data_IF_899407172215
#
_entry.id   IF_899407172215
#
_cell.length_a   1.000
_cell.length_b   1.000
_cell.length_c   1.000
_cell.angle_alpha   90.00
_cell.angle_beta   90.00
_cell.angle_gamma   90.00
#
_symmetry.space_group_name_H-M   'P 1'
#
loop_
_entity.id
_entity.type
_entity.pdbx_description
1 polymer ?
#
# COMPACT_ATOMS: atom_id res chain seq x y z
N UNK A 1 2.78 14.12 11.22
CA UNK A 1 1.46 13.15 11.95
C UNK A 1 1.80 12.37 12.46
N UNK A 2 1.61 12.08 13.17
CA UNK A 2 2.06 10.21 14.39
C UNK A 2 1.10 9.34 13.77
N UNK A 3 2.07 8.31 13.20
CA UNK A 3 1.88 6.57 12.83
C UNK A 3 0.93 6.13 13.43
N UNK A 4 0.81 6.25 15.22
CA UNK A 4 -0.28 5.46 16.31
C UNK A 4 -0.44 7.26 16.55
N UNK A 5 -2.38 6.75 17.24
CA UNK A 5 -2.40 7.14 17.76
C UNK A 5 -3.20 8.57 17.08
N UNK A 6 -2.40 8.96 15.63
CA UNK A 6 -3.07 9.53 15.07
C UNK A 6 -4.56 9.40 14.28
N UNK A 7 -5.07 10.56 13.25
CA UNK A 7 -5.81 10.43 11.97
C UNK A 7 -5.94 9.32 11.52
N UNK A 8 -7.33 8.47 11.18
CA UNK A 8 -7.95 7.97 10.66
C UNK A 8 -7.45 7.77 9.11
N UNK A 9 -6.76 6.96 8.38
CA UNK A 9 -6.48 6.74 6.68
C UNK A 9 -7.40 7.61 5.73
N UNK A 10 -8.76 7.04 6.29
CA UNK A 10 -9.45 8.43 5.56
C UNK A 10 -9.28 9.33 5.49
N UNK A 11 -9.26 10.17 6.50
CA UNK A 11 -8.99 11.34 7.04
C UNK A 11 -7.44 11.90 6.32
N UNK A 12 -6.38 11.32 6.51
CA UNK A 12 -4.88 11.57 5.77
C UNK A 12 -5.28 11.60 4.12
N UNK A 13 -6.34 10.72 3.71
CA UNK A 13 -6.34 11.18 2.30
C UNK A 13 -6.69 11.64 2.22
N UNK A 14 -7.63 12.95 2.77
CA UNK A 14 -8.37 13.99 2.80
C UNK A 14 -7.23 14.96 2.12
N UNK A 15 -6.04 15.17 3.26
CA UNK A 15 -5.00 15.81 3.46
C UNK A 15 -4.06 15.40 1.96
N UNK A 16 -3.88 14.15 1.77
CA UNK A 16 -2.92 13.81 0.46
C UNK A 16 -3.96 14.32 -0.99
N UNK A 17 -5.44 14.50 -1.15
CA UNK A 17 -6.19 14.94 -2.27
C UNK A 17 -6.06 16.72 -2.21
N UNK A 18 -5.83 17.02 -1.30
CA UNK A 18 -5.89 18.52 -1.19
C UNK A 18 -4.20 18.75 -1.87
N UNK A 19 -2.54 18.22 -1.24
CA UNK A 19 -1.79 18.06 -1.79
C UNK A 19 -1.43 17.76 -3.57
N UNK A 20 -2.72 16.60 -3.72
CA UNK A 20 -2.41 16.15 -5.44
C UNK A 20 -3.27 17.74 -6.04
N UNK A 21 -4.53 18.23 -5.33
CA UNK A 21 -4.94 19.39 -5.97
C UNK A 21 -3.91 20.69 -6.00
N UNK A 22 -3.45 20.38 -5.27
CA UNK A 22 -2.13 21.97 -5.15
C UNK A 22 -1.20 21.49 -6.46
N UNK A 23 -0.64 20.33 -6.52
CA UNK A 23 0.43 19.83 -7.01
C UNK A 23 0.03 20.05 -8.63
N UNK A 24 -1.45 19.66 -8.89
CA UNK A 24 -2.09 19.32 -10.69
C UNK A 24 -2.55 20.80 -10.79
N UNK A 25 -2.38 21.60 -9.99
CA UNK A 25 -3.29 22.89 -10.53
C UNK A 25 -2.95 23.02 -11.93
N UNK A 26 -1.21 23.51 -11.82
CA UNK A 26 -1.07 23.69 -13.13
C UNK A 26 -0.48 22.72 -14.22
N UNK A 27 -1.05 21.31 -13.71
CA UNK A 27 -0.68 20.31 -14.33
C UNK A 27 -0.17 20.31 -16.45
N UNK A 28 -1.27 20.83 -16.87
CA UNK A 28 -0.91 20.88 -18.78
C UNK A 28 0.13 22.36 -18.72
N UNK A 29 0.81 23.15 -17.84
CA UNK A 29 1.50 24.11 -18.45
C UNK A 29 3.15 23.79 -18.09
N UNK A 30 2.94 22.10 -17.11
CA UNK A 30 4.33 22.19 -16.85
C UNK A 30 4.82 20.34 -17.10
N UNK A 31 3.56 19.50 -17.93
CA UNK A 31 3.41 18.15 -18.02
C UNK A 31 4.73 18.10 -19.03
N UNK A 32 5.24 18.81 -19.89
CA UNK A 32 6.23 18.45 -20.67
C UNK A 32 7.63 18.74 -19.99
N UNK A 33 7.44 19.65 -19.34
CA UNK A 33 8.77 19.81 -18.04
C UNK A 33 8.54 18.36 -16.42
N UNK A 34 7.44 17.72 -16.56
CA UNK A 34 7.71 16.52 -15.82
C UNK A 34 7.86 14.90 -16.64
N UNK A 35 8.86 15.57 -17.96
CA UNK A 35 9.20 13.89 -18.67
C UNK A 35 10.70 14.16 -18.23
N UNK A 36 11.41 15.19 -17.75
CA UNK A 36 12.31 15.38 -17.50
C UNK A 36 12.81 14.47 -15.97
N UNK A 37 13.33 13.40 -15.95
CA UNK A 37 14.06 12.48 -14.63
C UNK A 37 14.44 13.55 -13.95
N UNK A 38 15.01 14.68 -13.47
CA UNK A 38 15.06 14.77 -12.16
C UNK A 38 13.96 15.72 -11.32
N UNK A 39 13.22 16.30 -12.65
CA UNK A 39 11.87 16.63 -11.82
C UNK A 39 10.33 15.74 -11.73
N UNK A 40 10.37 14.79 -12.41
CA UNK A 40 10.03 13.51 -11.66
C UNK A 40 9.94 12.93 -10.50
N UNK A 41 11.53 12.57 -10.74
CA UNK A 41 12.18 12.25 -9.18
C UNK A 41 11.76 12.61 -7.93
N UNK A 42 11.76 14.40 -8.01
CA UNK A 42 11.35 15.36 -7.00
C UNK A 42 10.31 15.23 -6.59
N UNK A 43 9.64 15.27 -7.32
CA UNK A 43 8.19 15.42 -7.14
C UNK A 43 7.37 14.23 -7.00
N UNK A 44 7.83 13.18 -7.38
CA UNK A 44 7.01 11.81 -7.09
C UNK A 44 7.67 11.46 -5.44
N UNK A 45 8.84 12.00 -5.20
CA UNK A 45 9.46 11.75 -3.12
C UNK A 45 8.42 12.67 -2.81
N UNK A 46 7.83 13.80 -2.75
CA UNK A 46 6.87 14.37 -2.10
C UNK A 46 5.58 13.90 -1.89
N UNK A 47 4.93 13.41 -3.60
CA UNK A 47 3.64 12.51 -3.33
C UNK A 47 3.57 11.40 -2.95
N UNK A 48 4.97 10.17 -2.97
CA UNK A 48 5.41 9.00 -2.00
C UNK A 48 5.02 10.01 -0.32
N UNK A 49 5.74 10.85 0.23
CA UNK A 49 5.36 11.26 1.72
C UNK A 49 3.68 11.55 2.08
N UNK A 50 3.33 11.94 1.15
CA UNK A 50 1.81 12.21 1.47
C UNK A 50 1.19 10.28 1.60
N UNK A 51 1.74 9.31 0.35
CA UNK A 51 0.96 8.41 0.13
C UNK A 51 1.54 8.04 1.76
N UNK A 52 2.89 7.82 2.34
CA UNK A 52 3.16 7.10 3.56
C UNK A 52 2.58 7.82 4.49
N UNK A 53 1.97 9.00 4.74
CA UNK A 53 1.19 8.89 5.53
C UNK A 53 -0.27 8.48 5.43
N UNK A 54 -0.75 8.63 4.28
CA UNK A 54 -1.90 7.96 4.29
C UNK A 54 -2.29 6.59 4.91
N UNK A 55 -1.11 5.69 4.88
CA UNK A 55 -1.17 4.30 4.88
C UNK A 55 -0.23 4.25 6.63
N UNK A 56 -0.23 5.18 7.05
CA UNK A 56 1.13 5.46 8.26
C UNK A 56 2.39 4.27 8.05
N UNK A 57 3.14 4.43 7.14
CA UNK A 57 3.90 3.43 6.39
C UNK A 57 5.20 4.54 7.05
N UNK A 58 6.42 3.14 7.07
CA UNK A 58 7.76 3.81 7.47
C UNK A 58 8.47 4.28 5.69
N UNK A 59 9.64 4.76 5.97
CA UNK A 59 10.34 5.91 5.31
C UNK A 59 11.17 5.14 4.22
N UNK A 60 10.95 3.46 4.25
CA UNK A 60 11.62 2.43 3.39
C UNK A 60 10.78 1.93 3.05
N UNK A 61 9.64 1.85 2.78
CA UNK A 61 8.18 1.51 2.03
C UNK A 61 8.63 1.92 0.45
N UNK A 62 9.02 0.80 -0.42
CA UNK A 62 8.67 1.52 -2.11
C UNK A 62 7.71 2.79 -2.58
N UNK A 63 8.26 3.57 -3.32
CA UNK A 63 6.97 4.66 -4.10
C UNK A 63 6.27 3.31 -4.45
N UNK A 64 6.16 2.50 -5.37
CA UNK A 64 4.85 1.42 -5.57
C UNK A 64 4.28 0.75 -5.21
N UNK A 65 4.87 0.45 -3.69
CA UNK A 65 4.07 -0.68 -3.02
C UNK A 65 2.98 0.87 -2.21
N UNK A 66 3.88 1.89 -1.52
CA UNK A 66 3.07 2.93 -1.01
C UNK A 66 1.24 3.44 -1.90
N UNK A 67 1.95 3.93 -3.20
CA UNK A 67 0.87 3.83 -3.80
C UNK A 67 -0.18 3.07 -3.77
N UNK A 68 -0.03 2.07 -4.04
CA UNK A 68 -0.92 0.77 -3.99
C UNK A 68 -2.34 0.62 -2.93
N UNK A 69 -1.09 0.75 -1.63
CA UNK A 69 -1.86 0.69 -0.56
C UNK A 69 -2.77 1.52 0.26
N UNK A 70 -2.13 2.98 -0.47
CA UNK A 70 -2.80 4.51 -0.41
C UNK A 70 -4.34 4.60 -1.40
N UNK A 71 -3.91 3.32 -1.95
CA UNK A 71 -4.62 3.79 -3.24
C UNK A 71 -4.73 4.98 -4.15
N UNK A 72 -3.84 5.49 -4.25
CA UNK A 72 -3.82 7.13 -4.92
C UNK A 72 -2.31 6.80 -6.24
N UNK A 73 -2.91 7.04 -7.59
CA UNK A 73 -1.97 7.35 -8.88
C UNK A 73 -0.79 7.60 -8.40
N UNK A 74 0.60 6.97 -9.14
CA UNK A 74 1.14 7.78 -9.01
C UNK A 74 1.02 9.55 -9.81
N UNK A 75 1.72 10.09 -9.26
CA UNK A 75 1.56 11.64 -9.55
C UNK A 75 2.06 11.83 -10.84
N UNK A 76 3.28 11.25 -11.72
CA UNK A 76 3.28 11.55 -13.21
C UNK A 76 2.06 11.07 -14.03
N UNK A 77 1.42 10.21 -13.49
CA UNK A 77 0.53 9.27 -14.47
C UNK A 77 -0.74 10.58 -14.40
N UNK A 78 -0.84 10.78 -13.17
CA UNK A 78 -2.53 11.98 -12.83
C UNK A 78 -1.92 13.26 -13.52
N UNK A 79 -0.56 13.83 -13.50
CA UNK A 79 -0.28 15.26 -14.54
C UNK A 79 -0.63 14.82 -15.39
N UNK A 80 -0.25 13.74 -16.54
CA UNK A 80 -0.31 12.76 -17.45
C UNK A 80 -2.06 13.17 -17.93
N UNK A 81 -2.60 12.37 -17.13
CA UNK A 81 -3.95 12.67 -16.83
C UNK A 81 -5.07 13.95 -17.06
N UNK A 82 -4.21 15.07 -16.45
CA UNK A 82 -4.76 15.98 -16.07
C UNK A 82 -4.29 17.14 -17.59
N UNK A 83 -3.48 17.19 -18.09
CA UNK A 83 -2.87 17.64 -19.38
C UNK A 83 -3.40 17.02 -20.66
N UNK A 84 -3.54 15.65 -20.67
CA UNK A 84 -5.01 15.29 -21.68
C UNK A 84 -6.03 15.95 -21.50
N UNK A 85 -7.13 15.17 -20.08
CA UNK A 85 -8.01 15.96 -20.28
C UNK A 85 -8.58 17.97 -20.27
N UNK A 86 -7.33 18.55 -20.37
CA UNK A 86 -7.48 20.02 -20.71
C UNK A 86 -7.27 20.25 -22.05
N UNK A 87 -6.51 19.44 -22.50
CA UNK A 87 -5.97 19.50 -24.14
C UNK A 87 -7.51 18.93 -25.33
N UNK A 88 -8.53 18.43 -24.45
CA UNK A 88 -9.58 17.96 -25.16
C UNK A 88 -11.35 18.40 -24.51
N UNK A 89 -11.03 20.07 -24.50
CA UNK A 89 -11.88 20.89 -24.24
C UNK A 89 -13.09 20.49 -23.73
N UNK A 90 -13.01 19.49 -22.29
CA UNK A 90 -14.10 18.37 -21.57
C UNK A 90 -15.15 18.64 -21.68
N UNK A 91 -16.20 17.98 -21.66
CA UNK A 91 -17.83 17.70 -21.75
C UNK A 91 -17.63 15.58 -21.83
N UNK A 92 -17.63 14.88 -21.05
CA UNK A 92 -17.75 12.89 -21.59
C UNK A 92 -16.32 12.38 -21.26
N UNK A 93 -15.13 12.80 -21.30
CA UNK A 93 -13.91 11.84 -22.03
C UNK A 93 -13.53 11.39 -20.72
N UNK A 94 -13.82 12.08 -19.12
CA UNK A 94 -12.98 11.50 -18.26
C UNK A 94 -12.80 10.25 -17.47
N UNK A 95 -13.98 9.53 -17.44
CA UNK A 95 -13.76 8.12 -17.28
C UNK A 95 -12.59 7.14 -18.34
N UNK A 96 -13.03 7.41 -19.02
CA UNK A 96 -11.97 6.75 -20.31
C UNK A 96 -10.26 7.08 -20.16
N UNK A 97 -10.34 8.29 -20.04
CA UNK A 97 -8.52 8.93 -19.08
C UNK A 97 -8.39 8.45 -18.43
N UNK A 98 -9.20 8.36 -17.13
CA UNK A 98 -9.26 7.71 -15.95
C UNK A 98 -8.68 5.91 -15.81
N UNK A 99 -9.60 5.18 -17.01
CA UNK A 99 -9.46 3.88 -16.94
C UNK A 99 -7.88 3.78 -17.87
N UNK A 100 -7.49 4.78 -18.76
CA UNK A 100 -6.33 4.85 -19.14
C UNK A 100 -4.97 4.68 -18.21
N UNK A 101 -5.32 5.65 -17.65
CA UNK A 101 -4.07 5.82 -15.92
C UNK A 101 -4.36 4.67 -15.85
N UNK A 102 -5.09 4.15 -15.15
CA UNK A 102 -5.21 2.90 -13.86
C UNK A 102 -4.59 1.50 -15.01
N UNK A 103 -4.82 1.40 -16.11
CA UNK A 103 -4.37 0.76 -17.23
C UNK A 103 -2.41 0.90 -16.88
N UNK A 104 -1.85 2.13 -17.43
CA UNK A 104 -0.79 2.81 -16.95
C UNK A 104 -0.24 2.01 -15.66
N UNK A 105 -0.87 2.12 -14.58
CA UNK A 105 -0.37 2.03 -13.54
C UNK A 105 -0.37 0.60 -12.90
N UNK A 106 -1.45 -0.41 -13.33
CA UNK A 106 -1.22 -1.82 -13.37
C UNK A 106 0.19 -1.80 -14.17
N UNK A 107 0.11 -1.97 -15.28
CA UNK A 107 1.24 -2.22 -15.61
C UNK A 107 2.53 -2.19 -14.91
N UNK A 108 2.97 -1.01 -14.68
CA UNK A 108 3.99 -0.66 -14.31
C UNK A 108 4.27 -1.43 -12.61
N UNK A 109 3.24 -1.50 -12.26
CA UNK A 109 3.31 -2.42 -10.68
C UNK A 109 3.36 -3.74 -10.68
N UNK A 110 2.97 -4.49 -12.03
CA UNK A 110 3.15 -5.55 -12.67
C UNK A 110 4.79 -5.59 -12.78
N UNK A 111 5.47 -4.75 -13.28
CA UNK A 111 6.60 -4.68 -13.83
C UNK A 111 7.73 -4.37 -12.78
N UNK A 112 7.75 -3.71 -11.78
CA UNK A 112 8.21 -3.46 -10.14
C UNK A 112 8.91 -4.56 -10.07
N UNK A 113 10.04 -4.34 -9.61
CA UNK A 113 10.93 -5.61 -8.99
C UNK A 113 10.73 -4.88 -7.08
N UNK A 114 10.14 -3.69 -7.14
CA UNK A 114 10.22 -3.27 -5.51
C UNK A 114 9.03 -3.45 -5.40
N UNK A 115 8.66 -4.13 -3.74
CA UNK A 115 7.50 -4.25 -3.27
C UNK A 115 6.60 -5.22 -3.21
N UNK A 116 7.70 -6.26 -3.84
CA UNK A 116 7.35 -7.64 -4.41
C UNK A 116 6.12 -8.51 -3.13
N UNK A 117 6.60 -8.44 -1.92
CA UNK A 117 5.46 -9.21 -1.00
C UNK A 117 4.23 -8.60 -1.32
N UNK A 118 4.39 -7.09 -1.14
CA UNK A 118 3.27 -6.05 -1.19
C UNK A 118 1.98 -6.63 -2.38
N UNK A 119 2.94 -7.30 -3.56
CA UNK A 119 2.72 -7.27 -5.14
C UNK A 119 2.01 -9.13 -5.34
N UNK A 120 2.63 -9.93 -4.28
CA UNK A 120 2.33 -10.98 -3.98
C UNK A 120 0.42 -11.35 -3.39
N UNK A 121 0.55 -10.11 -2.66
CA UNK A 121 -0.55 -10.14 -1.97
C UNK A 121 -1.85 -9.41 -3.17
N UNK A 122 -1.50 -8.03 -3.68
CA UNK A 122 -2.03 -7.63 -4.39
C UNK A 122 -1.74 -7.52 -5.94
N UNK A 123 -1.89 -7.89 -6.81
CA UNK A 123 -1.25 -7.99 -7.81
C UNK A 123 -1.98 -7.56 -9.29
N UNK A 124 -3.64 -7.37 -8.63
CA UNK A 124 -4.52 -6.65 -9.49
C UNK A 124 -4.47 -5.12 -7.96
N UNK A 125 -4.79 -4.11 -8.86
CA UNK A 125 -4.83 -3.00 -8.03
C UNK A 125 -6.21 -2.48 -7.67
N UNK A 126 -7.21 -2.69 -8.64
CA UNK A 126 -8.41 -2.26 -8.53
C UNK A 126 -9.33 -2.70 -8.21
N UNK A 127 -9.63 -3.90 -7.40
CA UNK A 127 -10.31 -4.60 -6.09
C UNK A 127 -10.04 -3.33 -5.04
N UNK A 128 -8.87 -3.35 -4.72
CA UNK A 128 -8.39 -2.32 -3.44
C UNK A 128 -8.81 -0.71 -3.75
N UNK A 129 -8.46 0.13 -5.30
CA UNK A 129 -9.01 1.23 -5.97
C UNK A 129 -10.63 1.87 -5.20
N UNK A 130 -11.32 0.38 -5.61
CA UNK A 130 -12.63 0.42 -5.39
C UNK A 130 -13.42 -0.23 -4.54
N UNK A 131 -12.86 -0.50 -3.49
CA UNK A 131 -13.44 -0.90 -2.52
C UNK A 131 -14.30 0.45 -1.22
N UNK A 132 -15.31 -0.39 -1.17
CA UNK A 132 -16.34 -0.16 -0.01
C UNK A 132 -15.90 0.29 1.27
N UNK A 133 -15.10 -0.30 2.41
CA UNK A 133 -14.69 -0.82 3.65
C UNK A 133 -13.35 -1.04 3.54
N UNK A 134 -12.55 -1.03 4.76
CA UNK A 134 -11.39 -0.66 4.93
C UNK A 134 -10.50 0.03 5.12
N UNK A 135 -9.77 0.24 6.58
CA UNK A 135 -8.88 1.39 6.19
C UNK A 135 -7.50 0.29 6.66
N UNK A 136 -6.33 1.37 5.92
CA UNK A 136 -4.82 0.60 6.56
C UNK A 136 -4.66 1.62 7.98
N UNK A 137 -4.02 0.48 8.81
CA UNK A 137 -3.54 1.30 9.70
C UNK A 137 -1.82 1.29 9.83
N UNK A 138 -1.30 1.43 11.13
CA UNK A 138 0.11 1.23 11.14
C UNK A 138 0.93 -0.39 10.99
N UNK A 139 0.34 -0.63 11.63
CA UNK A 139 -0.06 -2.60 12.22
C UNK A 139 0.21 -3.17 10.46
N UNK A 140 -1.38 -2.92 9.99
CA UNK A 140 -1.60 -3.76 8.79
C UNK A 140 -0.97 -3.39 7.37
N UNK A 141 -0.40 -1.75 7.43
CA UNK A 141 0.29 -1.44 6.04
C UNK A 141 1.96 -2.27 6.89
N UNK A 142 2.65 -2.38 8.23
CA UNK A 142 3.66 -2.99 8.22
C UNK A 142 3.36 -4.77 7.74
N UNK A 143 2.09 -5.84 7.99
CA UNK A 143 1.97 -6.75 7.62
C UNK A 143 2.33 -6.58 6.18
N UNK A 144 1.14 -5.87 5.27
CA UNK A 144 1.18 -5.72 3.84
C UNK A 144 2.28 -5.22 3.27
N UNK A 145 3.26 -4.86 3.56
CA UNK A 145 4.53 -4.81 3.25
C UNK A 145 5.66 -5.11 3.62
N UNK A 146 5.56 -6.28 4.63
CA UNK A 146 7.02 -6.89 5.69
C UNK A 146 7.60 -6.29 5.89
N UNK A 147 7.32 -4.90 6.25
CA UNK A 147 8.00 -3.71 6.67
C UNK A 147 7.88 -3.65 7.96
N UNK A 148 8.41 -2.98 8.84
CA UNK A 148 8.41 -2.84 10.43
C UNK A 148 9.00 -3.53 11.51
N UNK A 149 7.63 -4.13 12.33
CA UNK A 149 8.47 -4.89 13.73
C UNK A 149 9.02 -6.48 13.36
N UNK A 150 8.78 -7.06 12.12
CA UNK A 150 9.48 -8.62 11.38
C UNK A 150 11.00 -8.19 11.87
N UNK A 151 11.37 -9.35 12.43
CA UNK A 151 12.83 -9.32 12.62
C UNK A 151 13.58 -9.52 11.09
N UNK A 152 13.37 -10.14 10.27
CA UNK A 152 13.87 -9.71 8.93
C UNK A 152 14.12 -8.82 8.21
N UNK A 153 13.14 -7.32 8.83
CA UNK A 153 13.49 -6.24 8.27
C UNK A 153 14.14 -5.68 9.48
N UNK A 154 14.05 -5.42 10.74
CA UNK A 154 14.93 -5.27 11.75
C UNK A 154 16.28 -5.65 11.46
N UNK A 155 16.64 -6.57 11.52
CA UNK A 155 18.14 -7.07 10.82
C UNK A 155 18.59 -6.53 9.32
N UNK A 156 17.67 -6.13 9.17
CA UNK A 156 18.16 -5.59 7.35
C UNK A 156 18.43 -4.27 7.83
N UNK A 157 17.90 -3.54 8.63
CA UNK A 157 17.88 -2.16 8.92
C UNK A 157 18.64 -1.73 10.30
N UNK A 158 19.52 -3.06 10.74
CA UNK A 158 20.39 -2.98 11.81
C UNK A 158 19.96 -2.53 13.02
N UNK A 159 19.02 -3.07 13.45
CA UNK A 159 18.00 -2.89 14.66
C UNK A 159 17.58 -3.69 15.23
N UNK A 160 17.99 -5.13 14.87
CA UNK A 160 18.38 -6.41 15.04
C UNK A 160 19.59 -7.15 14.69
N UNK A 161 20.17 -8.23 15.37
CA UNK A 161 21.24 -8.47 15.31
C UNK A 161 21.12 -10.30 14.61
N UNK A 162 19.67 -10.75 14.62
CA UNK A 162 19.10 -11.64 14.74
C UNK A 162 17.81 -11.38 13.44
N UNK A 163 17.14 -12.36 12.28
CA UNK A 163 16.29 -12.49 11.47
C UNK A 163 15.24 -13.17 11.41
N UNK A 164 15.93 -14.68 12.59
CA UNK A 164 15.39 -15.40 13.71
C UNK A 164 13.93 -15.34 14.12
N UNK A 165 13.00 -16.32 13.60
CA UNK A 165 11.60 -16.42 15.09
C UNK A 165 12.08 -16.86 16.29
N UNK A 166 11.79 -16.06 17.21
CA UNK A 166 12.11 -16.69 18.68
C UNK A 166 11.32 -18.00 19.36
N UNK A 167 10.19 -18.22 18.75
CA UNK A 167 9.64 -19.50 18.61
C UNK A 167 9.59 -20.82 17.59
N UNK A 168 10.25 -19.99 16.42
CA UNK A 168 10.69 -20.98 15.21
C UNK A 168 12.20 -20.55 14.80
N UNK A 169 13.27 -21.06 15.57
CA UNK A 169 14.35 -20.80 15.07
C UNK A 169 15.14 -21.14 13.85
N UNK A 170 14.59 -22.09 13.28
CA UNK A 170 15.04 -22.38 11.68
C UNK A 170 14.61 -21.17 10.58
N UNK A 171 13.38 -21.03 11.08
CA UNK A 171 12.33 -20.08 10.19
C UNK A 171 13.02 -18.33 10.03
N UNK A 172 13.20 -17.40 9.16
CA UNK A 172 13.25 -16.42 9.10
C UNK A 172 12.00 -15.90 9.61
N UNK A 173 11.59 -14.73 10.25
CA UNK A 173 10.89 -14.24 10.60
C UNK A 173 10.25 -12.46 10.04
N UNK A 174 10.12 -12.90 8.95
CA UNK A 174 8.84 -12.08 7.79
C UNK A 174 7.53 -12.13 7.99
N UNK A 175 6.78 -11.10 7.27
CA UNK A 175 5.48 -11.28 7.30
C UNK A 175 4.82 -12.34 6.95
N UNK A 176 5.09 -13.14 5.82
CA UNK A 176 5.00 -14.39 5.42
C UNK A 176 4.68 -15.58 6.52
N UNK A 177 5.95 -15.96 7.42
CA UNK A 177 6.03 -16.69 8.33
C UNK A 177 4.87 -15.67 9.23
N UNK A 178 5.26 -15.01 9.72
CA UNK A 178 4.20 -14.20 11.21
C UNK A 178 2.84 -14.62 10.76
N UNK A 179 2.51 -14.48 9.42
CA UNK A 179 0.71 -14.43 8.85
C UNK A 179 0.56 -16.16 8.56
N UNK A 180 1.37 -17.08 8.09
CA UNK A 180 0.58 -17.98 7.60
C UNK A 180 1.66 -19.28 8.23
N UNK A 181 2.52 -19.10 8.93
CA UNK A 181 3.38 -20.07 9.74
C UNK A 181 3.32 -20.66 10.75
N UNK A 182 3.89 -18.92 11.66
CA UNK A 182 4.49 -19.04 12.63
C UNK A 182 3.34 -19.18 13.51
N UNK A 183 3.72 -20.49 14.81
CA UNK A 183 2.83 -21.44 15.84
C UNK A 183 2.46 -20.38 16.87
N UNK A 184 3.52 -19.02 17.39
CA UNK A 184 2.64 -18.31 17.80
C UNK A 184 1.31 -16.98 17.87
N UNK A 185 1.27 -17.14 16.59
CA UNK A 185 -0.30 -17.00 15.70
C UNK A 185 -1.05 -17.68 15.62
N UNK A 186 -1.00 -18.76 15.56
CA UNK A 186 -1.49 -20.27 15.40
C UNK A 186 -3.23 -19.83 15.97
N UNK A 187 -3.25 -19.38 16.75
CA UNK A 187 -4.85 -19.27 17.32
C UNK A 187 -5.87 -17.78 16.51
N UNK A 188 -4.96 -16.90 16.79
CA UNK A 188 -5.38 -15.92 15.93
C UNK A 188 -5.58 -16.11 14.10
N UNK A 189 -4.56 -16.59 13.69
CA UNK A 189 -5.04 -17.46 12.73
C UNK A 189 -6.26 -18.76 12.48
N UNK A 190 -6.28 -19.09 13.38
CA UNK A 190 -7.57 -19.96 13.36
C UNK A 190 -8.92 -19.07 13.33
N UNK A 191 -8.51 -17.56 13.94
CA UNK A 191 -10.21 -17.02 13.73
C UNK A 191 -10.21 -16.46 12.06
N UNK A 192 -8.92 -16.02 11.61
CA UNK A 192 -8.83 -15.88 9.72
C UNK A 192 -9.56 -16.91 9.46
N UNK A 193 -8.68 -18.10 10.04
CA UNK A 193 -9.03 -19.34 8.43
C UNK A 193 -11.27 -20.11 9.01
N UNK A 194 -11.62 -19.59 10.09
CA UNK A 194 -12.84 -19.70 10.54
C UNK A 194 -13.73 -18.99 9.82
N UNK A 195 -13.53 -17.62 9.20
CA UNK A 195 -14.04 -16.74 8.55
C UNK A 195 -13.61 -16.66 6.74
N UNK A 196 -12.62 -17.20 6.60
CA UNK A 196 -12.78 -17.55 5.07
C UNK A 196 -13.24 -18.32 4.40
N UNK A 197 -13.33 -18.27 3.45
CA UNK A 197 -14.36 -19.63 3.00
C UNK A 197 -13.66 -20.47 1.96
N UNK A 198 -11.88 -20.01 2.00
CA UNK A 198 -11.02 -21.33 1.21
C UNK A 198 -10.22 -21.10 2.13
N UNK A 199 -8.86 -22.05 1.06
CA UNK A 199 -7.54 -21.62 2.20
C UNK A 199 -7.03 -20.34 2.01
N UNK A 200 -6.47 -19.88 3.30
CA UNK A 200 -5.83 -18.31 3.27
C UNK A 200 -4.30 -18.70 2.84
N UNK A 201 -4.19 -18.17 2.12
CA UNK A 201 -2.91 -18.35 1.12
C UNK A 201 -2.28 -16.83 1.04
N UNK A 202 -1.02 -16.43 0.93
CA UNK A 202 -0.82 -15.33 0.05
C UNK A 202 -1.64 -14.22 -0.61
N UNK A 203 -1.91 -14.96 -1.65
CA UNK A 203 -2.71 -14.89 -3.00
C UNK A 203 -4.11 -14.59 -2.91
N UNK A 204 -4.65 -15.15 -1.39
CA UNK A 204 -5.82 -15.01 -1.33
C UNK A 204 -6.34 -14.23 -0.26
N UNK A 205 -5.10 -13.37 0.39
CA UNK A 205 -5.08 -12.97 1.66
C UNK A 205 -6.12 -11.46 1.23
N UNK A 206 -6.01 -10.55 0.57
CA UNK A 206 -6.58 -9.61 0.09
C UNK A 206 -7.61 -9.58 -0.71
N UNK A 207 -8.49 -10.54 -0.95
CA UNK A 207 -9.49 -11.06 -1.70
C UNK A 207 -10.33 -11.71 -0.21
N UNK A 208 -9.68 -11.76 1.08
CA UNK A 208 -10.38 -12.35 1.95
C UNK A 208 -10.80 -10.82 2.30
N UNK A 209 -9.79 -10.11 2.66
CA UNK A 209 -10.09 -8.25 3.16
C UNK A 209 -11.31 -7.68 2.34
N UNK A 210 -11.19 -7.65 1.40
CA UNK A 210 -12.36 -7.08 0.31
C UNK A 210 -13.71 -7.59 0.44
N UNK A 211 -13.78 -8.98 0.85
CA UNK A 211 -14.80 -9.87 0.70
C UNK A 211 -15.75 -8.86 1.71
N UNK A 212 -15.69 -9.32 2.71
CA UNK A 212 -16.22 -8.40 4.17
C UNK A 212 -15.60 -7.05 5.20
N UNK A 213 -16.48 -6.39 5.77
CA UNK A 213 -16.02 -5.50 6.53
C UNK A 213 -15.36 -6.14 7.62
N UNK A 214 -15.96 -6.98 8.47
CA UNK A 214 -15.45 -7.93 9.72
C UNK A 214 -14.02 -8.88 9.10
N UNK A 215 -14.04 -9.12 7.70
CA UNK A 215 -12.57 -10.12 7.31
C UNK A 215 -11.60 -8.78 7.47
N UNK A 216 -12.03 -8.07 7.11
CA UNK A 216 -10.74 -6.39 7.05
C UNK A 216 -10.66 -6.17 8.61
N UNK A 217 -11.45 -6.09 9.50
CA UNK A 217 -11.45 -5.68 10.90
C UNK A 217 -10.50 -7.09 12.27
N UNK A 218 -11.07 -8.41 11.24
CA UNK A 218 -10.06 -9.37 12.23
C UNK A 218 -8.78 -9.18 11.20
N UNK A 219 -8.43 -9.11 10.44
CA UNK A 219 -6.58 -8.90 9.63
C UNK A 219 -6.49 -7.66 10.52
N UNK A 220 -6.79 -6.89 10.41
CA UNK A 220 -6.31 -5.43 11.22
C UNK A 220 -6.06 -5.70 12.67
N UNK A 221 -6.80 -6.34 13.85
CA UNK A 221 -6.58 -7.73 14.81
C UNK A 221 -5.39 -8.28 15.11
N UNK A 222 -5.13 -9.29 14.09
CA UNK A 222 -4.33 -9.91 14.13
C UNK A 222 -2.79 -9.20 13.77
N UNK A 223 -2.82 -7.91 13.34
CA UNK A 223 -1.60 -7.49 12.71
C UNK A 223 -1.19 -6.71 13.81
N UNK A 224 -1.82 -6.22 14.34
CA UNK A 224 -2.26 -5.29 15.74
C UNK A 224 -1.62 -6.15 17.30
N UNK A 225 -1.92 -7.17 16.86
CA UNK A 225 -1.26 -8.18 17.83
C UNK A 225 0.20 -8.61 17.81
N UNK A 226 0.24 -9.28 16.33
CA UNK A 226 2.07 -9.53 16.08
C UNK A 226 3.04 -8.71 15.95
N UNK A 227 2.48 -7.29 16.80
CA UNK A 227 4.17 -6.55 17.02
C UNK A 227 4.28 -6.61 18.74
N UNK A 228 3.47 -7.81 19.17
CA UNK A 228 3.86 -7.43 20.67
C UNK A 228 4.92 -8.80 21.60
N UNK A 229 5.48 -9.33 21.34
CA UNK A 229 6.65 -9.98 21.35
C UNK A 229 8.18 -9.83 20.40
#
# INVERSE_FOLDING_TARGET
MPNIGGPRSSRRRLYASVVNSILLYGAPAWSEAAKTHDYVRWVASIHRRACLHVICGCCSISHEASYVLASISPLELLIDERSRLYHRCLENVGSEERARTIKKWQARWARSTKGRWTHRLIPNIIPLIERRHGEVNYYLTQLLTGHGCFRSYLCRTNNDTSDRCPACPLAVEDAEHVIFHCPRFAEERGVLHRLSRGPLEPETLVGFMLDAEPNWLELSSFATLSRHD
#
